data_IF_305691893056
#
_entry.id   IF_305691893056
#
_cell.length_a   1.000
_cell.length_b   1.000
_cell.length_c   1.000
_cell.angle_alpha   90.00
_cell.angle_beta   90.00
_cell.angle_gamma   90.00
#
_symmetry.space_group_name_H-M   'P 1'
#
loop_
_entity.id
_entity.type
_entity.pdbx_description
1 polymer ?
#
# COMPACT_ATOMS: atom_id res chain seq x y z
N UNK A 1 20.36 14.61 1.14
CA UNK A 1 19.65 14.29 0.08
C UNK A 1 19.25 12.52 0.57
N UNK A 2 18.43 11.69 1.30
CA UNK A 2 18.97 10.55 0.74
C UNK A 2 17.58 9.32 -0.02
N UNK A 3 18.58 8.93 -0.86
CA UNK A 3 18.01 7.85 -1.94
C UNK A 3 17.39 6.46 -1.34
N UNK A 4 16.16 6.26 -1.85
CA UNK A 4 16.04 4.60 -1.08
C UNK A 4 15.15 3.97 -2.29
N UNK A 5 15.92 2.89 -2.42
CA UNK A 5 15.58 1.75 -3.65
C UNK A 5 14.43 1.06 -3.23
N UNK A 6 12.84 1.58 -3.95
CA UNK A 6 11.80 1.20 -3.29
C UNK A 6 11.71 -0.27 -3.81
N UNK A 7 12.30 -0.80 -4.96
CA UNK A 7 12.72 -2.38 -5.42
C UNK A 7 13.10 -3.16 -4.05
N UNK A 8 14.54 -2.38 -3.64
CA UNK A 8 14.83 -3.49 -2.49
C UNK A 8 14.20 -3.16 -1.07
N UNK A 9 13.29 -2.08 -1.20
CA UNK A 9 12.73 -2.21 0.08
C UNK A 9 11.12 -2.89 0.05
N UNK A 10 10.89 -2.95 -1.21
CA UNK A 10 8.84 -3.79 -1.40
C UNK A 10 9.75 -5.18 -1.21
N UNK A 11 11.17 -5.67 -1.79
CA UNK A 11 11.65 -7.34 -1.26
C UNK A 11 11.35 -7.59 -0.57
N UNK A 12 11.92 -6.55 0.11
CA UNK A 12 12.38 -6.80 2.10
C UNK A 12 11.22 -7.08 2.35
N UNK A 13 10.21 -5.93 2.54
CA UNK A 13 8.87 -6.16 3.22
C UNK A 13 8.32 -7.15 2.71
N UNK A 14 8.02 -7.63 1.30
CA UNK A 14 6.85 -8.88 1.03
C UNK A 14 7.64 -10.36 1.48
N UNK A 15 9.42 -10.22 1.99
CA UNK A 15 9.23 -11.07 2.62
C UNK A 15 9.03 -11.53 3.96
N UNK A 16 9.08 -10.01 4.96
CA UNK A 16 8.57 -9.61 5.85
C UNK A 16 7.00 -10.12 6.50
N UNK A 17 6.14 -9.91 5.18
CA UNK A 17 4.61 -9.85 4.94
C UNK A 17 4.44 -11.57 4.98
N UNK A 18 5.08 -12.03 4.65
CA UNK A 18 4.93 -13.68 4.45
C UNK A 18 4.83 -14.32 5.47
N UNK A 19 6.28 -13.66 6.18
CA UNK A 19 6.78 -14.69 7.59
C UNK A 19 5.84 -14.00 8.92
N UNK A 20 5.00 -13.05 8.75
CA UNK A 20 4.01 -12.27 10.03
C UNK A 20 2.83 -13.08 10.14
N UNK A 21 2.53 -13.06 11.19
CA UNK A 21 1.18 -13.46 10.97
C UNK A 21 -0.01 -12.79 10.60
N UNK A 22 -0.02 -11.49 10.62
CA UNK A 22 -0.72 -10.66 10.00
C UNK A 22 -0.64 -10.45 8.42
N UNK A 23 0.35 -11.12 7.71
CA UNK A 23 0.64 -11.13 6.63
C UNK A 23 1.03 -9.80 5.71
N UNK A 24 1.19 -8.67 6.75
CA UNK A 24 1.54 -7.36 6.45
C UNK A 24 3.05 -6.55 7.03
N UNK A 25 3.95 -6.31 6.06
CA UNK A 25 4.52 -5.12 6.90
C UNK A 25 4.54 -3.78 6.16
N UNK A 26 5.19 -2.81 7.13
CA UNK A 26 5.06 -1.58 5.91
C UNK A 26 6.38 -0.81 6.91
N UNK A 27 7.09 0.12 6.25
CA UNK A 27 7.98 1.10 6.36
C UNK A 27 7.49 2.90 5.99
N UNK A 28 7.69 3.85 7.09
CA UNK A 28 7.18 4.93 6.66
C UNK A 28 8.49 5.66 6.03
N UNK A 29 8.78 5.90 4.76
CA UNK A 29 9.62 6.91 4.08
C UNK A 29 9.71 7.99 4.62
N UNK A 30 8.61 8.78 4.40
CA UNK A 30 8.11 10.21 4.75
C UNK A 30 6.96 9.71 5.52
N UNK A 31 7.13 11.37 6.60
CA UNK A 31 6.38 11.56 7.65
C UNK A 31 6.59 11.71 9.11
N UNK A 32 6.00 11.58 9.72
CA UNK A 32 6.12 11.93 11.35
C UNK A 32 5.12 13.42 12.01
N UNK A 33 5.63 13.55 13.21
CA UNK A 33 4.23 14.90 13.48
C UNK A 33 4.74 16.06 13.19
N UNK A 34 3.40 16.81 12.64
CA UNK A 34 3.80 17.78 11.94
C UNK A 34 4.36 18.20 10.46
N UNK A 35 4.19 16.72 9.92
CA UNK A 35 4.32 16.54 8.49
C UNK A 35 2.90 16.36 7.59
N UNK A 36 2.84 17.21 6.44
CA UNK A 36 1.87 16.93 5.34
C UNK A 36 2.03 15.80 4.52
N UNK A 37 3.12 15.83 3.86
CA UNK A 37 3.16 14.70 3.66
C UNK A 37 3.37 13.33 4.25
N UNK A 38 2.90 12.32 3.84
CA UNK A 38 3.43 10.73 4.22
C UNK A 38 3.10 9.94 3.24
N UNK A 39 4.29 8.93 3.23
CA UNK A 39 4.47 8.40 2.31
C UNK A 39 5.11 6.70 3.03
N UNK A 40 4.36 5.90 2.38
CA UNK A 40 4.99 4.05 3.10
C UNK A 40 5.11 3.52 2.18
N UNK A 41 6.13 2.29 2.23
CA UNK A 41 5.69 1.08 1.23
C UNK A 41 5.54 0.07 2.56
N UNK A 42 3.94 -0.23 1.93
CA UNK A 42 3.56 -1.46 2.71
C UNK A 42 3.34 -2.40 1.94
N UNK A 43 3.48 -3.64 2.04
CA UNK A 43 3.59 -5.15 1.76
C UNK A 43 2.22 -6.01 2.66
N UNK A 44 1.85 -7.05 1.63
CA UNK A 44 0.58 -7.62 1.77
C UNK A 44 0.83 -8.98 1.48
N UNK A 45 1.19 -10.39 2.29
CA UNK A 45 0.57 -11.52 1.55
C UNK A 45 -0.44 -11.62 0.57
N UNK A 46 -0.46 -12.47 -0.02
CA UNK A 46 -1.46 -12.65 -0.95
C UNK A 46 -2.78 -13.47 -0.13
N UNK A 47 -4.06 -12.59 -0.68
CA UNK A 47 -4.72 -12.98 0.42
C UNK A 47 -5.16 -11.91 1.53
N UNK A 48 -4.05 -11.08 1.82
CA UNK A 48 -4.51 -10.38 2.67
C UNK A 48 -4.63 -8.93 2.50
N UNK A 49 -5.71 -8.09 3.52
CA UNK A 49 -6.34 -6.81 3.09
C UNK A 49 -5.49 -5.95 4.34
N UNK A 50 -6.18 -4.77 4.49
CA UNK A 50 -6.35 -3.31 4.94
C UNK A 50 -7.49 -4.30 5.90
N UNK A 51 -8.49 -4.42 4.84
CA UNK A 51 -9.74 -3.92 5.78
C UNK A 51 -10.32 -2.60 5.43
N UNK A 52 -11.54 -2.05 5.29
CA UNK A 52 -12.33 -1.46 4.87
C UNK A 52 -12.11 -0.01 5.96
N UNK A 53 -11.40 0.62 5.58
CA UNK A 53 -11.10 1.97 5.89
C UNK A 53 -11.64 3.48 5.65
N UNK A 54 -11.32 4.18 6.70
CA UNK A 54 -11.75 5.50 6.04
C UNK A 54 -10.23 6.17 5.30
N UNK A 55 -10.55 6.73 3.72
CA UNK A 55 -9.60 7.48 3.28
C UNK A 55 -8.70 8.50 4.28
N UNK A 56 -7.22 8.60 4.11
CA UNK A 56 -6.61 9.47 4.11
C UNK A 56 -7.21 11.11 3.43
N UNK A 57 -7.71 11.36 2.50
CA UNK A 57 -8.33 12.40 1.89
C UNK A 57 -7.54 12.52 0.61
N UNK A 58 -6.61 12.99 0.26
CA UNK A 58 -5.23 12.64 -0.09
C UNK A 58 -4.70 11.89 -0.86
N UNK A 59 -4.98 10.75 -1.42
CA UNK A 59 -3.27 9.90 -1.19
C UNK A 59 -4.27 9.11 -2.80
N UNK A 60 -2.72 8.48 -2.91
CA UNK A 60 -2.54 7.87 -4.25
C UNK A 60 -1.82 6.26 -3.69
N UNK A 61 -1.84 5.08 -4.71
CA UNK A 61 -1.40 4.08 -4.87
C UNK A 61 -0.55 3.68 -5.49
N UNK A 62 1.00 3.47 -5.50
CA UNK A 62 1.97 2.90 -6.84
C UNK A 62 1.98 1.97 -6.18
N UNK A 63 1.84 0.64 -7.11
CA UNK A 63 1.95 -0.92 -7.40
C UNK A 63 3.66 -1.23 -7.04
N UNK A 64 4.29 -1.72 -6.23
CA UNK A 64 5.48 -1.47 -6.85
C UNK A 64 6.01 -3.03 -7.43
N UNK A 65 5.02 -4.57 -6.46
CA UNK A 65 5.17 -5.24 -7.17
C UNK A 65 4.39 -6.10 -6.42
N UNK A 66 3.76 -7.17 -7.51
CA UNK A 66 2.52 -8.25 -7.46
C UNK A 66 1.36 -7.62 -7.90
N UNK A 67 -0.10 -7.88 -7.73
CA UNK A 67 -1.59 -7.63 -7.61
C UNK A 67 -1.91 -6.84 -6.85
N UNK A 68 -3.09 -6.15 -6.82
CA UNK A 68 -3.72 -5.60 -5.93
C UNK A 68 -5.23 -5.07 -6.76
N UNK A 69 -6.11 -5.37 -5.15
CA UNK A 69 -7.50 -4.73 -5.87
C UNK A 69 -7.96 -3.91 -4.81
N UNK A 70 -8.31 -2.65 -5.51
CA UNK A 70 -8.86 -0.94 -4.40
C UNK A 70 -10.30 -1.73 -4.26
N UNK A 71 -10.99 -1.81 -3.49
CA UNK A 71 -12.70 -1.56 -3.93
C UNK A 71 -13.20 -0.55 -2.64
N UNK A 72 -14.01 0.17 -3.22
CA UNK A 72 -14.72 1.51 -2.67
C UNK A 72 -15.87 1.83 -3.27
N UNK A 73 -17.03 0.63 -1.97
CA UNK A 73 -18.23 0.83 -2.48
C UNK A 73 -18.80 -0.24 -3.51
N UNK A 74 -19.24 0.41 -4.67
CA UNK A 74 -19.67 -0.66 -5.71
C UNK A 74 -18.51 -1.00 -6.57
N UNK A 75 -17.67 0.15 -6.60
CA UNK A 75 -16.20 0.36 -7.38
C UNK A 75 -15.37 -0.37 -7.15
N UNK A 76 -14.87 -1.01 -8.05
CA UNK A 76 -13.10 -1.85 -7.93
C UNK A 76 -12.37 -1.75 -9.00
N UNK A 77 -10.95 -1.50 -8.55
CA UNK A 77 -10.00 -1.33 -9.56
C UNK A 77 -8.93 -2.27 -9.60
N UNK A 78 -8.48 -2.85 -10.31
CA UNK A 78 -6.92 -3.95 -9.99
C UNK A 78 -5.59 -2.68 -10.52
N UNK A 79 -4.89 -3.30 -10.11
CA UNK A 79 -3.34 -2.45 -10.50
C UNK A 79 -2.56 -3.79 -10.49
N UNK A 80 -1.46 -3.63 -11.28
CA UNK A 80 -0.11 -4.50 -10.75
C UNK A 80 0.67 -3.84 -11.03
N UNK A 81 1.99 -4.20 -10.88
CA UNK A 81 3.37 -3.34 -11.08
C UNK A 81 3.73 -2.74 -12.08
N UNK A 82 4.12 -1.41 -11.70
CA UNK A 82 4.09 0.10 -11.95
C UNK A 82 2.99 0.88 -12.66
N UNK A 83 1.36 0.04 -11.97
CA UNK A 83 0.27 1.22 -12.03
C UNK A 83 0.48 2.00 -10.41
N UNK A 84 0.14 3.53 -11.08
CA UNK A 84 -0.62 4.35 -10.25
C UNK A 84 -2.22 4.38 -9.99
N UNK A 85 -2.77 4.17 -8.75
CA UNK A 85 -4.17 4.48 -8.70
C UNK A 85 -4.19 5.81 -8.02
N UNK A 86 -5.50 6.87 -8.37
CA UNK A 86 -5.38 7.48 -7.17
C UNK A 86 -6.75 6.96 -6.20
N UNK A 87 -6.80 6.97 -4.79
CA UNK A 87 -7.99 6.00 -3.69
C UNK A 87 -8.84 7.73 -3.53
N UNK A 88 -10.00 6.71 -3.77
CA UNK A 88 -10.65 7.90 -3.64
C UNK A 88 -11.48 8.22 -2.47
N UNK A 89 -11.89 9.33 -2.18
CA UNK A 89 -12.27 9.96 -0.82
C UNK A 89 -13.24 9.87 0.00
N UNK A 90 -13.06 8.47 -0.11
CA UNK A 90 -14.17 7.40 0.80
C UNK A 90 -13.67 6.03 1.65
N UNK A 91 -14.55 5.32 1.89
CA UNK A 91 -14.17 4.26 2.92
C UNK A 91 -13.39 3.50 1.61
N UNK A 92 -12.52 2.82 1.71
CA UNK A 92 -11.76 1.46 0.63
C UNK A 92 -11.23 0.19 1.57
N UNK A 93 -11.27 -0.75 0.98
CA UNK A 93 -10.33 -1.60 1.10
C UNK A 93 -9.28 -1.98 -0.13
N UNK A 94 -8.21 -2.59 0.75
CA UNK A 94 -7.13 -2.91 -0.43
C UNK A 94 -6.64 -4.44 -0.26
N UNK A 95 -6.65 -5.35 -1.23
CA UNK A 95 -6.73 -6.33 -1.06
C UNK A 95 -5.36 -6.93 -1.74
N UNK A 96 -4.00 -8.27 -1.17
CA UNK A 96 -3.29 -8.76 -2.34
C UNK A 96 -3.51 -9.24 -3.08
N UNK A 97 -3.59 -9.85 -4.41
CA UNK A 97 -4.09 -10.30 -5.14
C UNK A 97 -3.42 -11.88 -5.17
#
# INVERSE_FOLDING_TARGET
>A
MQAENLTAVADAHVAAARENRTGRSTQTLVGGQGRMLRQAVMALAAGQGLGEHESPKEATLQVLLGRVRLTAGEDAWEGAAGDHLIIPDVRHDLVAL
#
